data_IF_672093477762
#
_entry.id   IF_672093477762
#
_cell.length_a   1.000
_cell.length_b   1.000
_cell.length_c   1.000
_cell.angle_alpha   90.00
_cell.angle_beta   90.00
_cell.angle_gamma   90.00
#
_symmetry.space_group_name_H-M   'P 1'
#
loop_
_entity.id
_entity.type
_entity.pdbx_description
1 polymer ?
#
# COMPACT_ATOMS: atom_id res chain seq x y z
N UNK A 1 -0.85 -11.43 4.33
CA UNK A 1 -0.93 -11.93 2.70
C UNK A 1 -2.60 -11.30 2.36
N UNK A 2 -2.66 -10.44 1.33
CA UNK A 2 -3.73 -10.34 0.45
C UNK A 2 -4.16 -11.16 -0.52
N UNK A 3 -5.54 -11.96 0.08
CA UNK A 3 -5.57 -13.11 -0.80
C UNK A 3 -6.30 -12.51 -2.39
N UNK A 4 -5.85 -13.66 -3.46
CA UNK A 4 -6.17 -13.17 -4.75
C UNK A 4 -7.51 -12.61 -4.90
N UNK A 5 -8.54 -14.15 -4.58
CA UNK A 5 -10.36 -13.60 -4.89
C UNK A 5 -10.34 -12.38 -4.08
N UNK A 6 -9.76 -12.27 -3.09
CA UNK A 6 -10.08 -10.89 -2.33
C UNK A 6 -10.39 -9.67 -3.33
N UNK A 7 -8.86 -9.56 -3.45
CA UNK A 7 -8.31 -8.24 -4.86
C UNK A 7 -9.24 -8.43 -6.02
N UNK A 8 -10.18 -9.35 -6.43
CA UNK A 8 -11.03 -9.14 -7.50
C UNK A 8 -11.89 -9.26 -7.61
N UNK A 9 -12.43 -9.21 -6.38
CA UNK A 9 -13.94 -9.08 -6.06
C UNK A 9 -14.47 -8.25 -5.01
N UNK A 10 -13.47 -6.65 -4.59
CA UNK A 10 -13.45 -5.86 -4.13
C UNK A 10 -12.83 -4.59 -4.71
N UNK A 11 -13.77 -3.65 -4.63
CA UNK A 11 -12.70 -2.39 -5.15
C UNK A 11 -12.79 -1.44 -4.15
N UNK A 12 -12.25 -1.04 -3.05
CA UNK A 12 -12.50 -0.23 -1.82
C UNK A 12 -11.81 1.47 -2.43
N UNK A 13 -12.17 1.89 -2.65
CA UNK A 13 -11.55 3.42 -2.76
C UNK A 13 -11.02 4.09 -2.12
N UNK A 14 -10.59 3.68 -0.97
CA UNK A 14 -9.85 3.58 0.33
C UNK A 14 -8.85 2.49 1.54
N UNK A 15 -7.93 2.59 0.98
CA UNK A 15 -7.18 1.59 1.93
C UNK A 15 -6.48 2.37 2.88
N UNK A 16 -6.27 1.69 4.45
CA UNK A 16 -5.39 2.45 5.01
C UNK A 16 -4.37 1.00 5.45
N UNK A 17 -3.07 1.70 5.47
CA UNK A 17 -2.09 0.50 6.30
C UNK A 17 -1.46 1.18 6.97
N UNK A 18 -1.61 0.15 7.72
CA UNK A 18 -1.05 0.67 9.01
C UNK A 18 0.44 -0.61 9.22
N UNK A 19 1.45 -0.84 8.89
CA UNK A 19 2.56 -2.00 8.45
C UNK A 19 3.10 -1.91 9.91
N UNK A 20 3.84 -2.93 10.09
CA UNK A 20 5.03 -2.90 11.80
C UNK A 20 5.83 -2.72 10.71
N UNK A 21 6.83 -2.22 11.77
CA UNK A 21 8.32 -0.94 11.70
C UNK A 21 9.17 -1.62 11.08
N UNK A 22 9.09 -2.86 10.33
CA UNK A 22 9.70 -3.28 9.35
C UNK A 22 8.86 -3.03 7.43
N UNK A 23 7.84 -2.43 7.51
CA UNK A 23 7.24 -2.23 6.77
C UNK A 23 6.40 -2.86 6.16
N UNK A 24 5.41 -2.87 4.76
CA UNK A 24 5.23 -3.80 4.54
C UNK A 24 5.68 -4.78 3.57
N UNK A 25 5.66 -5.85 3.53
CA UNK A 25 6.25 -6.83 2.48
C UNK A 25 5.56 -7.02 0.75
N UNK A 26 6.83 -6.79 0.28
CA UNK A 26 6.68 -6.24 -1.32
C UNK A 26 5.26 -6.62 -2.19
N UNK A 27 4.90 -8.09 -1.24
CA UNK A 27 3.61 -8.59 -2.24
C UNK A 27 2.14 -8.09 -2.02
N UNK A 28 2.19 -7.41 -0.61
CA UNK A 28 1.17 -6.36 -0.30
C UNK A 28 1.34 -5.13 -1.37
N UNK A 29 2.14 -4.75 -1.31
CA UNK A 29 2.27 -3.42 -2.27
C UNK A 29 2.00 -3.90 -3.51
N UNK A 30 2.11 -4.64 -3.99
CA UNK A 30 1.87 -5.27 -5.33
C UNK A 30 0.66 -5.59 -5.50
N UNK A 31 0.28 -6.10 -4.55
CA UNK A 31 -1.52 -6.47 -4.58
C UNK A 31 -2.31 -4.98 -4.22
N UNK A 32 -1.72 -4.12 -3.55
CA UNK A 32 -2.41 -2.41 -3.77
C UNK A 32 -2.52 -2.24 -4.96
N UNK A 33 -1.33 -2.57 -5.72
CA UNK A 33 -0.73 -1.65 -6.92
C UNK A 33 -2.28 -2.24 -8.11
N UNK A 34 -2.52 -4.07 -8.16
CA UNK A 34 -3.28 -4.59 -8.34
C UNK A 34 -5.14 -3.88 -8.12
N UNK A 35 -4.99 -3.86 -6.36
CA UNK A 35 -6.49 -3.46 -6.35
C UNK A 35 -6.60 -2.02 -7.01
N UNK A 36 -5.87 -1.04 -6.94
CA UNK A 36 -5.94 -0.03 -7.52
C UNK A 36 -6.92 0.96 -6.74
N UNK A 37 -6.68 1.07 -5.15
CA UNK A 37 -7.96 2.06 -4.56
C UNK A 37 -7.34 3.23 -4.83
N UNK A 38 -8.13 4.04 -5.14
CA UNK A 38 -8.65 5.48 -5.41
C UNK A 38 -7.06 6.35 -4.47
N UNK A 39 -7.10 5.99 -3.09
CA UNK A 39 -6.51 6.66 -2.25
C UNK A 39 -6.11 5.63 -1.18
N UNK A 40 -4.71 6.32 -0.84
CA UNK A 40 -3.95 5.05 0.17
C UNK A 40 -2.98 5.76 1.15
N UNK A 41 -3.76 5.90 2.92
CA UNK A 41 -3.34 6.37 3.74
C UNK A 41 -2.36 5.36 4.57
N UNK A 42 -0.78 5.52 4.48
CA UNK A 42 0.16 5.28 5.02
C UNK A 42 0.50 5.10 6.35
N UNK A 43 0.34 4.52 7.28
CA UNK A 43 0.64 4.78 9.06
C UNK A 43 2.22 4.32 8.94
N UNK A 44 2.65 5.27 9.65
CA UNK A 44 4.51 4.54 10.24
C UNK A 44 5.18 5.55 11.08
N UNK A 45 5.69 4.96 11.58
CA UNK A 45 6.74 5.38 12.90
C UNK A 45 8.13 4.98 12.35
N UNK A 46 8.22 4.30 11.11
CA UNK A 46 9.53 4.00 10.36
C UNK A 46 10.21 4.80 8.90
N UNK A 47 10.36 5.99 9.04
CA UNK A 47 10.68 6.50 7.36
C UNK A 47 11.29 5.95 6.91
N UNK A 48 12.12 5.27 7.22
CA UNK A 48 13.08 4.48 6.12
C UNK A 48 12.51 3.39 5.53
N UNK A 49 11.55 2.31 6.04
CA UNK A 49 11.23 1.46 5.62
C UNK A 49 9.83 1.97 4.99
N UNK A 50 9.06 3.06 5.13
CA UNK A 50 7.79 3.81 4.63
C UNK A 50 8.54 4.09 3.02
N UNK A 51 9.90 4.99 2.89
CA UNK A 51 9.88 5.63 1.95
C UNK A 51 10.12 4.35 0.92
N UNK A 52 11.28 3.02 1.45
CA UNK A 52 11.34 1.82 0.69
C UNK A 52 9.84 1.40 -0.18
N UNK A 53 8.39 0.85 0.69
CA UNK A 53 7.43 0.81 0.31
C UNK A 53 6.88 1.71 -0.93
N UNK A 54 6.52 3.48 -0.04
CA UNK A 54 6.41 4.33 -1.71
C UNK A 54 6.85 3.64 -3.00
N UNK A 55 8.45 3.38 -2.90
CA UNK A 55 9.11 3.05 -4.29
C UNK A 55 8.11 2.96 -5.02
N UNK A 56 7.56 1.23 -4.41
CA UNK A 56 7.11 0.48 -5.08
C UNK A 56 5.49 1.04 -5.53
N UNK A 57 4.98 1.41 -4.73
CA UNK A 57 3.63 2.24 -4.81
C UNK A 57 3.72 3.53 -5.78
N UNK A 58 5.20 4.15 -6.09
CA UNK A 58 4.83 5.28 -6.86
C UNK A 58 5.22 4.79 -8.40
N UNK A 59 5.02 3.47 -8.41
CA UNK A 59 4.53 2.97 -9.73
C UNK A 59 2.99 3.59 -10.71
N UNK A 60 2.44 3.86 -9.87
CA UNK A 60 0.57 3.83 -9.61
C UNK A 60 0.29 5.66 -9.26
N UNK A 61 0.91 5.83 -7.70
CA UNK A 61 0.92 6.46 -6.68
C UNK A 61 1.60 8.11 -6.81
N UNK A 62 1.11 9.03 -6.26
CA UNK A 62 1.96 10.35 -5.72
C UNK A 62 1.15 10.62 -4.64
N UNK A 63 2.75 10.50 -3.50
CA UNK A 63 2.48 11.70 -2.55
C UNK A 63 1.58 12.66 -2.79
N UNK A 64 0.82 12.76 -2.07
CA UNK A 64 0.06 14.44 -2.16
C UNK A 64 -0.05 15.00 -0.11
N UNK A 65 -0.13 14.23 0.99
CA UNK A 65 0.10 15.02 2.22
C UNK A 65 1.02 13.99 2.98
N UNK A 66 1.90 14.49 4.26
CA UNK A 66 2.44 13.81 5.31
C UNK A 66 2.12 14.08 6.17
#
# INVERSE_FOLDING_TARGET
>A
MLHEAFVSSHSPDVVIADPPRNGMHEDVCRALLTLSPQKIVYVSCNPATQARDLKILSAAYRITEV
#
